data_IF_993428418565
#
_entry.id   IF_993428418565
#
_cell.length_a   1.000
_cell.length_b   1.000
_cell.length_c   1.000
_cell.angle_alpha   90.00
_cell.angle_beta   90.00
_cell.angle_gamma   90.00
#
_symmetry.space_group_name_H-M   'P 1'
#
loop_
_entity.id
_entity.type
_entity.pdbx_description
1 polymer ?
#
# COMPACT_ATOMS: atom_id res chain seq x y z
N UNK A 1 -5.72 14.17 9.21
CA UNK A 1 -6.12 12.03 8.59
C UNK A 1 -6.21 12.09 6.86
N UNK A 2 -5.16 11.46 6.07
CA UNK A 2 -4.98 11.88 5.14
C UNK A 2 -5.45 10.32 4.41
N UNK A 3 -6.61 10.03 3.45
CA UNK A 3 -7.32 9.07 3.07
C UNK A 3 -7.10 8.80 1.89
N UNK A 4 -6.52 7.83 1.60
CA UNK A 4 -6.49 7.11 -0.17
C UNK A 4 -7.35 6.28 -0.33
N UNK A 5 -8.27 6.80 -1.27
CA UNK A 5 -9.46 6.35 -1.94
C UNK A 5 -8.95 4.93 -2.51
N UNK A 6 -8.90 4.01 -1.87
CA UNK A 6 -8.67 2.65 -1.90
C UNK A 6 -9.92 2.05 -1.47
N UNK A 7 -10.83 1.52 -1.95
CA UNK A 7 -11.78 0.40 -1.41
C UNK A 7 -11.24 -1.01 -2.70
N UNK A 8 -11.00 -2.24 -1.26
CA UNK A 8 -10.12 -2.89 -1.97
C UNK A 8 -10.92 -4.15 -2.81
N UNK A 9 -10.49 -4.54 -3.69
CA UNK A 9 -11.34 -5.08 -5.00
C UNK A 9 -11.80 -6.82 -4.33
N UNK A 10 -12.48 -6.32 -3.37
CA UNK A 10 -13.44 -8.08 -2.74
C UNK A 10 -14.64 -7.96 -3.39
N UNK A 11 -15.04 -8.66 -4.02
CA UNK A 11 -16.29 -9.39 -4.29
C UNK A 11 -17.09 -8.25 -5.25
N UNK A 12 -17.04 -7.91 -6.22
CA UNK A 12 -17.73 -7.20 -7.17
C UNK A 12 -17.30 -7.14 -8.52
N UNK A 13 -18.28 -7.30 -9.23
CA UNK A 13 -18.18 -7.89 -11.07
C UNK A 13 -17.14 -7.01 -12.05
N UNK A 14 -17.13 -7.63 -13.42
CA UNK A 14 -16.40 -7.07 -14.32
C UNK A 14 -16.09 -5.84 -14.23
N UNK A 15 -16.87 -4.54 -14.34
CA UNK A 15 -16.66 -3.14 -14.12
C UNK A 15 -16.68 -2.94 -12.75
N UNK A 16 -16.76 -3.45 -11.74
CA UNK A 16 -16.03 -2.93 -10.84
C UNK A 16 -14.27 -3.00 -10.53
N UNK A 17 -14.02 -4.18 -10.89
CA UNK A 17 -12.32 -4.46 -11.47
C UNK A 17 -11.75 -3.28 -12.26
N UNK A 18 -12.26 -2.57 -13.36
CA UNK A 18 -12.11 -1.66 -13.84
C UNK A 18 -12.20 -0.32 -13.81
N UNK A 19 -12.75 -0.12 -12.46
CA UNK A 19 -12.94 1.01 -11.40
C UNK A 19 -12.46 0.70 -10.20
N UNK A 20 -12.11 -0.49 -9.81
CA UNK A 20 -10.96 -0.93 -8.62
C UNK A 20 -9.39 -0.49 -9.26
N UNK A 21 -8.75 -0.89 -10.36
CA UNK A 21 -7.78 -0.50 -11.55
C UNK A 21 -7.55 1.03 -11.27
N UNK A 22 -8.57 1.83 -11.72
CA UNK A 22 -8.59 3.04 -11.98
C UNK A 22 -8.22 3.93 -10.36
N UNK A 23 -9.11 3.03 -9.73
CA UNK A 23 -8.98 3.60 -7.95
C UNK A 23 -7.50 3.00 -7.58
N UNK A 24 -6.62 2.39 -8.00
CA UNK A 24 -5.68 1.45 -7.58
C UNK A 24 -4.39 2.65 -8.24
N UNK A 25 -4.38 3.27 -9.61
CA UNK A 25 -3.86 4.23 -10.00
C UNK A 25 -3.88 5.78 -8.83
N UNK A 26 -5.45 5.96 -8.87
CA UNK A 26 -5.41 7.21 -8.20
C UNK A 26 -4.84 7.18 -6.63
N UNK A 27 -5.06 5.79 -6.33
CA UNK A 27 -4.10 6.04 -4.73
C UNK A 27 -2.82 5.69 -5.50
N UNK A 28 -2.32 5.15 -6.21
CA UNK A 28 -0.66 5.48 -5.96
C UNK A 28 -0.28 7.27 -5.99
N UNK A 29 -0.96 7.76 -7.45
CA UNK A 29 -0.63 9.05 -7.26
C UNK A 29 -1.04 10.08 -5.79
N UNK A 30 -1.72 9.46 -5.28
CA UNK A 30 -2.53 10.31 -3.67
C UNK A 30 -1.82 9.90 -3.03
N UNK A 31 -0.75 8.64 -2.78
CA UNK A 31 -0.12 8.23 -2.07
C UNK A 31 1.52 8.65 -2.33
N UNK A 32 1.65 9.32 -3.68
CA UNK A 32 2.98 9.99 -3.73
C UNK A 32 3.23 11.74 -3.48
N UNK A 33 1.63 11.92 -3.87
CA UNK A 33 1.63 13.15 -3.33
C UNK A 33 1.06 13.49 -1.80
N UNK A 34 1.30 12.41 -0.56
CA UNK A 34 1.23 12.73 0.39
C UNK A 34 2.46 12.35 0.80
N UNK A 35 3.73 11.58 0.16
CA UNK A 35 4.60 11.72 0.72
C UNK A 35 5.99 13.11 0.50
N UNK A 36 5.20 13.21 -1.23
CA UNK A 36 6.01 14.90 -1.29
C UNK A 36 5.60 15.68 -0.32
N UNK A 37 4.14 16.27 0.20
CA UNK A 37 3.74 16.82 0.50
C UNK A 37 3.94 16.69 2.50
N UNK A 38 4.44 15.41 3.00
CA UNK A 38 4.88 15.08 4.52
C UNK A 38 6.03 15.07 4.16
N UNK A 39 7.04 15.50 2.96
CA UNK A 39 8.30 14.90 2.81
C UNK A 39 8.87 13.60 3.89
N UNK A 40 7.94 12.76 3.02
CA UNK A 40 8.16 11.53 3.75
C UNK A 40 9.32 10.57 3.49
N UNK A 41 10.47 10.64 4.33
CA UNK A 41 11.44 9.82 4.08
C UNK A 41 11.70 8.28 4.66
N UNK A 42 10.37 7.68 5.45
CA UNK A 42 10.75 6.38 5.30
C UNK A 42 9.11 6.35 5.37
N UNK A 43 8.58 4.92 4.84
CA UNK A 43 7.02 4.39 4.98
C UNK A 43 6.69 2.91 5.79
N UNK A 44 6.33 2.96 6.85
CA UNK A 44 5.41 2.08 7.93
C UNK A 44 4.59 1.24 7.23
N UNK A 45 4.31 -0.26 7.00
CA UNK A 45 2.86 -0.66 6.57
C UNK A 45 2.46 -1.65 7.65
N UNK A 46 1.62 -1.49 8.28
CA UNK A 46 1.01 -2.01 8.81
C UNK A 46 0.13 -3.17 8.66
N UNK A 47 -0.24 -3.40 7.55
CA UNK A 47 -0.86 -4.48 6.70
C UNK A 47 -2.16 -3.75 6.12
N UNK A 48 -3.03 -4.58 5.46
CA UNK A 48 -4.75 -4.15 4.69
C UNK A 48 -4.52 -3.71 3.31
N UNK A 49 -5.17 -3.03 2.42
CA UNK A 49 -5.13 -3.04 1.33
C UNK A 49 -4.70 -2.10 0.42
N UNK A 50 -4.76 -0.98 1.53
CA UNK A 50 -4.39 0.35 1.14
C UNK A 50 -2.89 0.33 1.09
N UNK A 51 -2.12 -0.70 2.10
CA UNK A 51 -0.75 -0.57 2.19
C UNK A 51 -0.08 -0.82 0.77
N UNK A 52 -1.20 -1.86 0.28
CA UNK A 52 -0.83 -2.61 -1.17
C UNK A 52 -0.18 -0.90 -2.16
N UNK A 53 -0.87 -0.10 -2.73
CA UNK A 53 -0.48 0.60 -3.58
C UNK A 53 0.46 1.90 -2.57
N UNK A 54 0.46 2.05 -1.52
CA UNK A 54 1.22 2.68 -0.56
C UNK A 54 2.68 2.11 -1.05
N UNK A 55 3.07 0.83 -0.48
CA UNK A 55 4.10 0.20 -0.87
C UNK A 55 4.63 0.18 -2.52
N UNK A 56 3.83 0.13 -2.79
CA UNK A 56 4.30 0.08 -4.25
C UNK A 56 4.99 1.78 -4.50
N UNK A 57 4.29 2.57 -4.62
CA UNK A 57 4.56 3.79 -4.39
C UNK A 57 5.78 4.02 -3.65
N UNK A 58 6.39 4.02 -2.65
CA UNK A 58 7.52 3.95 -1.76
C UNK A 58 8.97 3.23 -2.64
N UNK A 59 8.39 1.91 -3.18
CA UNK A 59 9.00 1.35 -3.97
C UNK A 59 9.77 2.27 -4.91
N UNK A 60 8.54 2.74 -5.77
CA UNK A 60 8.83 3.31 -7.26
C UNK A 60 9.61 4.66 -6.99
N UNK A 61 9.13 5.32 -5.51
CA UNK A 61 9.95 6.95 -5.15
C UNK A 61 11.38 6.40 -4.57
N UNK A 62 11.74 5.65 -4.16
CA UNK A 62 12.98 5.32 -3.81
C UNK A 62 13.13 5.14 -1.92
N UNK A 63 11.56 5.23 -1.81
CA UNK A 63 11.47 5.55 -0.24
C UNK A 63 11.76 4.10 0.57
N UNK A 64 12.24 3.71 1.83
CA UNK A 64 12.27 2.39 2.42
C UNK A 64 11.05 1.83 3.07
N UNK A 65 10.81 1.13 2.31
CA UNK A 65 9.46 0.51 3.51
C UNK A 65 9.91 -0.55 4.05
N UNK A 66 9.24 -0.56 5.66
CA UNK A 66 9.43 -1.34 6.18
C UNK A 66 8.08 -2.19 6.76
N UNK A 67 7.72 -2.97 6.54
CA UNK A 67 6.16 -3.75 6.91
C UNK A 67 6.15 -4.37 8.35
N UNK A 68 4.72 -4.39 8.94
CA UNK A 68 4.77 -5.23 10.10
C UNK A 68 3.31 -5.57 10.13
N UNK A 69 3.93 -7.39 10.55
CA UNK A 69 2.86 -8.42 10.49
C UNK A 69 2.61 -8.44 11.74
N UNK A 70 1.79 -8.15 12.32
CA UNK A 70 0.77 -8.12 13.79
C UNK A 70 -0.21 -9.57 13.58
N UNK A 71 -0.44 -10.33 13.09
CA UNK A 71 -0.84 -10.97 12.75
C UNK A 71 0.01 -13.23 12.68
N UNK A 72 -0.82 -13.63 13.71
CA UNK A 72 -0.39 -15.18 13.68
C UNK A 72 0.43 -15.29 11.92
N UNK A 73 -0.62 -15.30 10.68
CA UNK A 73 -0.32 -15.20 9.64
C UNK A 73 0.26 -14.31 8.80
N UNK A 74 0.88 -14.37 8.03
CA UNK A 74 1.83 -13.57 7.02
C UNK A 74 0.12 -12.69 5.98
N UNK A 75 0.00 -11.87 6.44
CA UNK A 75 -0.93 -10.71 6.13
C UNK A 75 -1.07 -11.07 4.48
N UNK A 76 -1.89 -10.80 3.55
CA UNK A 76 -1.77 -10.61 2.11
C UNK A 76 -1.07 -9.86 1.31
N UNK A 77 -1.31 -8.70 2.18
CA UNK A 77 -1.36 -7.42 1.61
C UNK A 77 0.86 -7.26 2.25
N UNK A 78 0.63 -7.35 3.11
CA UNK A 78 2.73 -7.85 3.72
C UNK A 78 3.24 -8.65 2.54
N UNK A 79 2.31 -9.87 2.35
CA UNK A 79 2.65 -11.10 1.55
C UNK A 79 3.23 -10.37 -0.08
N UNK A 80 2.15 -9.12 -0.34
CA UNK A 80 2.45 -8.73 -1.72
C UNK A 80 3.91 -8.07 -1.86
N UNK A 81 4.07 -7.24 -0.70
CA UNK A 81 4.60 -6.27 -0.38
C UNK A 81 6.40 -6.42 -0.03
N UNK A 82 5.81 -7.85 0.41
CA UNK A 82 7.06 -7.91 0.67
C UNK A 82 8.74 -8.25 -0.47
N UNK A 83 8.56 -8.26 -1.74
CA UNK A 83 9.67 -8.10 -2.71
C UNK A 83 10.28 -6.51 -2.69
N UNK A 84 9.18 -5.79 -2.29
CA UNK A 84 9.54 -4.03 -2.12
C UNK A 84 9.51 -3.75 -0.64
N UNK A 85 9.72 -4.72 0.57
CA UNK A 85 9.73 -4.05 1.58
C UNK A 85 11.20 -4.30 1.89
N UNK A 86 12.06 -3.72 2.29
CA UNK A 86 13.52 -3.58 2.97
C UNK A 86 13.65 -4.48 4.18
N UNK A 87 12.87 -4.25 5.11
CA UNK A 87 12.62 -4.87 6.41
C UNK A 87 11.13 -5.46 6.90
N UNK A 88 10.98 -6.88 7.40
CA UNK A 88 9.82 -7.10 7.68
C UNK A 88 9.66 -7.26 9.33
N UNK A 89 9.10 -6.59 10.01
CA UNK A 89 8.96 -7.11 12.14
C UNK A 89 7.95 -7.35 12.09
N UNK A 90 7.80 -8.75 13.04
CA UNK A 90 6.99 -9.60 13.37
C UNK A 90 6.26 -9.02 15.03
N UNK A 91 5.41 -8.96 15.32
CA UNK A 91 4.89 -8.55 16.84
C UNK A 91 3.23 -8.93 16.86
#
# INVERSE_FOLDING_TARGET
LDALPFAGLRGKGPGHMLRGLVGFFKALVAARRVYDQRHATAVLGMGGYVCVPAGITAALTGRPLMLVNADAAMLKSNLALKPFARRIAFG
#
